data_IF_962596535951
#
_entry.id   IF_962596535951
#
_cell.length_a   1.000
_cell.length_b   1.000
_cell.length_c   1.000
_cell.angle_alpha   90.00
_cell.angle_beta   90.00
_cell.angle_gamma   90.00
#
_symmetry.space_group_name_H-M   'P 1'
#
loop_
_entity.id
_entity.type
_entity.pdbx_description
1 polymer ?
#
# COMPACT_ATOMS: atom_id res chain seq x y z
N UNK A 1 71.96 -1.43 8.88
CA UNK A 1 71.30 -0.17 9.46
C UNK A 1 69.72 -1.31 9.39
N UNK A 2 68.94 -1.42 10.69
CA UNK A 2 67.69 -2.31 10.49
C UNK A 2 66.83 -1.09 10.82
N UNK A 3 65.52 -0.87 10.31
CA UNK A 3 64.27 0.06 11.18
C UNK A 3 63.05 -0.97 10.66
N UNK A 4 62.52 -1.82 11.78
CA UNK A 4 61.67 -1.53 12.31
C UNK A 4 60.14 -1.25 12.14
N UNK A 5 59.58 -2.36 12.64
CA UNK A 5 58.16 -2.37 12.07
C UNK A 5 57.39 -0.98 12.18
N UNK A 6 55.70 -1.39 11.68
CA UNK A 6 54.52 -0.89 12.52
C UNK A 6 53.67 -1.50 11.36
N UNK A 7 52.79 -2.56 12.07
CA UNK A 7 51.89 -3.64 11.86
C UNK A 7 50.25 -2.31 11.96
N UNK A 8 49.97 -1.49 10.65
CA UNK A 8 48.44 -0.96 10.74
C UNK A 8 47.13 -1.90 10.64
N UNK A 9 46.91 -2.19 12.07
CA UNK A 9 45.25 -2.77 12.04
C UNK A 9 44.39 -1.64 11.63
N UNK A 10 44.08 -1.95 10.37
CA UNK A 10 42.19 -1.01 10.13
C UNK A 10 41.47 -2.20 10.61
N UNK A 11 40.72 -1.41 11.72
CA UNK A 11 39.24 -2.18 12.57
C UNK A 11 38.39 -1.88 11.06
N UNK A 12 38.01 -2.98 10.88
CA UNK A 12 36.75 -2.78 9.63
C UNK A 12 35.28 -2.41 10.47
N UNK A 13 34.85 -1.57 11.02
CA UNK A 13 33.34 -1.00 11.45
C UNK A 13 32.53 -1.95 10.71
N UNK A 14 31.83 -2.88 10.77
CA UNK A 14 30.55 -3.74 10.32
C UNK A 14 29.55 -2.58 10.99
N UNK A 15 29.13 -1.74 9.90
CA UNK A 15 27.60 -1.14 10.15
C UNK A 15 26.91 -2.36 10.13
N UNK A 16 26.21 -3.06 11.48
CA UNK A 16 25.22 -3.90 11.25
C UNK A 16 24.10 -3.13 10.89
N UNK A 17 23.42 -2.74 9.82
CA UNK A 17 22.21 -2.11 9.43
C UNK A 17 20.90 -3.66 9.87
N UNK A 18 21.03 -3.16 11.02
CA UNK A 18 19.46 -3.73 11.32
C UNK A 18 18.36 -3.65 10.19
N UNK A 19 18.41 -4.29 9.34
CA UNK A 19 16.86 -4.10 8.86
C UNK A 19 15.65 -4.49 9.04
N UNK A 20 15.20 -3.81 10.00
CA UNK A 20 13.67 -4.08 10.98
C UNK A 20 12.79 -3.10 9.87
N UNK A 21 12.57 -3.51 8.94
CA UNK A 21 11.16 -2.70 8.28
C UNK A 21 10.58 -3.40 6.92
N UNK A 22 10.19 -4.71 6.65
CA UNK A 22 9.90 -5.05 5.34
C UNK A 22 8.49 -5.42 4.86
N UNK A 23 7.50 -5.20 5.90
CA UNK A 23 5.85 -5.23 5.62
C UNK A 23 5.45 -4.05 4.51
N UNK A 24 6.37 -3.32 4.77
CA UNK A 24 5.26 -1.93 4.06
C UNK A 24 6.61 -1.53 2.75
N UNK A 25 7.60 -1.95 2.46
CA UNK A 25 8.30 -1.92 1.25
C UNK A 25 7.67 -2.45 -0.06
N UNK A 26 6.89 -3.78 0.40
CA UNK A 26 6.72 -4.17 -1.09
C UNK A 26 5.46 -3.67 -1.91
N UNK A 27 4.70 -2.06 -1.03
CA UNK A 27 3.64 -2.01 -1.18
C UNK A 27 4.09 -0.86 -2.42
N UNK A 28 4.63 0.03 -2.67
CA UNK A 28 5.28 0.68 -3.26
C UNK A 28 5.48 0.53 -4.44
N UNK A 29 6.13 -0.92 -4.72
CA UNK A 29 7.07 -1.24 -5.46
C UNK A 29 6.16 -1.80 -6.43
N UNK A 30 4.90 -2.25 -6.40
CA UNK A 30 3.76 -2.42 -7.42
C UNK A 30 3.74 -1.31 -8.66
N UNK A 31 3.91 -1.55 -9.96
CA UNK A 31 3.59 -1.81 -11.21
C UNK A 31 1.89 -0.85 -11.27
N UNK A 32 1.60 0.28 -11.82
CA UNK A 32 0.57 1.06 -12.07
C UNK A 32 -0.17 1.30 -13.39
N UNK A 33 -0.92 1.13 -13.92
CA UNK A 33 -1.67 1.42 -14.68
C UNK A 33 -1.68 2.79 -14.81
N UNK A 34 -1.90 4.11 -16.14
CA UNK A 34 -1.83 4.93 -16.43
C UNK A 34 -3.02 5.77 -15.53
N UNK A 35 -4.35 5.20 -15.04
CA UNK A 35 -5.22 5.47 -13.77
C UNK A 35 -4.42 5.38 -12.63
N UNK A 36 -3.42 5.14 -12.26
CA UNK A 36 -2.66 5.33 -11.34
C UNK A 36 -2.93 4.24 -10.11
N UNK A 37 -3.98 3.24 -11.03
CA UNK A 37 -4.03 2.24 -9.66
C UNK A 37 -3.30 0.67 -9.92
N UNK A 38 -3.24 -0.13 -9.06
CA UNK A 38 -2.06 -1.01 -9.34
C UNK A 38 -2.77 -2.41 -10.34
N UNK A 39 -1.49 -2.52 -11.71
CA UNK A 39 -1.69 -3.54 -12.53
C UNK A 39 -2.15 -5.09 -11.99
N UNK A 40 -1.65 -5.22 -10.74
CA UNK A 40 -1.71 -6.33 -10.28
C UNK A 40 -2.25 -6.46 -8.24
N UNK A 41 -3.39 -6.25 -8.24
CA UNK A 41 -4.26 -5.80 -7.19
C UNK A 41 -3.75 -7.11 -6.38
N UNK A 42 -3.45 -6.94 -4.63
CA UNK A 42 -3.00 -8.02 -4.02
C UNK A 42 -5.01 -8.04 -3.16
N UNK A 43 -5.91 -9.34 -3.08
CA UNK A 43 -6.90 -9.25 -3.30
C UNK A 43 -6.94 -10.78 -2.03
N UNK A 44 -7.01 -10.44 -0.99
CA UNK A 44 -7.61 -11.47 0.07
C UNK A 44 -8.92 -11.45 0.29
N UNK A 45 -10.11 -12.33 1.64
CA UNK A 45 -10.68 -12.37 1.94
C UNK A 45 -11.49 -10.87 3.00
N UNK A 46 -12.73 -10.26 2.54
CA UNK A 46 -12.60 -9.58 2.85
C UNK A 46 -12.80 -8.58 4.07
N UNK A 47 -12.85 -9.73 5.47
CA UNK A 47 -12.53 -9.76 6.56
C UNK A 47 -11.41 -9.30 6.86
N UNK A 48 -10.38 -9.83 6.66
CA UNK A 48 -8.79 -9.82 6.77
C UNK A 48 -8.79 -8.76 5.94
N UNK A 49 -8.67 -8.05 4.74
CA UNK A 49 -8.31 -6.50 4.19
C UNK A 49 -9.10 -5.87 5.19
N UNK A 50 -10.49 -5.65 5.95
CA UNK A 50 -10.87 -4.97 6.80
C UNK A 50 -9.97 -4.55 8.17
N UNK A 51 -9.90 -5.57 8.42
CA UNK A 51 -9.24 -5.73 9.69
C UNK A 51 -7.51 -5.48 10.04
N UNK A 52 -7.32 -5.08 8.65
CA UNK A 52 -5.45 -5.05 8.53
C UNK A 52 -6.05 -3.38 8.59
N UNK A 53 -6.83 -2.84 7.64
CA UNK A 53 -6.70 -1.73 7.29
C UNK A 53 -7.54 -0.98 8.61
N UNK A 54 -8.75 -1.29 9.43
CA UNK A 54 -8.97 -0.79 10.73
C UNK A 54 -8.02 -1.24 11.41
N UNK A 55 -7.66 -2.19 11.97
CA UNK A 55 -6.66 -2.83 13.51
C UNK A 55 -5.30 -2.51 13.28
N UNK A 56 -4.55 -2.38 11.81
CA UNK A 56 -3.26 -2.41 12.12
C UNK A 56 -2.73 -0.59 11.41
N UNK A 57 -3.63 -0.78 10.03
CA UNK A 57 -3.07 0.73 9.60
C UNK A 57 -4.01 1.58 10.27
N UNK A 58 -4.97 1.46 11.07
CA UNK A 58 -5.76 2.57 11.71
C UNK A 58 -6.36 3.53 10.57
N UNK A 59 -6.98 2.74 9.59
CA UNK A 59 -7.63 3.30 7.97
C UNK A 59 -9.11 3.25 8.36
N UNK A 60 -9.71 3.89 8.46
CA UNK A 60 -11.29 4.15 8.69
C UNK A 60 -12.38 4.19 7.50
N UNK A 61 -13.09 3.52 7.00
CA UNK A 61 -14.02 3.88 5.92
C UNK A 61 -14.23 4.62 5.84
N UNK A 62 -14.27 5.54 4.96
CA UNK A 62 -14.58 7.15 4.80
C UNK A 62 -16.23 7.70 4.31
N UNK A 63 -16.72 6.43 3.65
CA UNK A 63 -18.26 6.40 2.65
C UNK A 63 -18.27 6.97 2.12
N UNK A 64 -16.83 7.25 1.16
CA UNK A 64 -16.65 7.09 -0.15
C UNK A 64 -16.51 6.62 -1.47
N UNK A 65 -17.78 6.06 -1.81
CA UNK A 65 -18.24 4.92 -2.53
C UNK A 65 -18.37 5.13 -4.61
N UNK A 66 -18.08 3.78 -4.93
CA UNK A 66 -18.58 4.28 -6.06
C UNK A 66 -19.00 2.96 -6.30
N UNK A 67 -19.73 2.61 -7.47
CA UNK A 67 -20.08 1.36 -8.11
C UNK A 67 -20.94 1.61 -9.42
N UNK A 68 -20.94 0.32 -9.98
CA UNK A 68 -21.28 0.05 -11.07
C UNK A 68 -21.80 -1.30 -11.62
N UNK A 69 -22.79 -2.16 -12.28
CA UNK A 69 -22.84 -2.94 -12.63
C UNK A 69 -21.77 -4.65 -12.14
N UNK A 70 -20.79 -3.99 -12.87
CA UNK A 70 -19.09 -5.05 -12.31
C UNK A 70 -18.55 -4.38 -11.64
N UNK A 71 -18.34 -3.48 -10.61
CA UNK A 71 -17.66 -3.54 -9.45
C UNK A 71 -18.43 -2.20 -8.16
N UNK A 72 -17.40 -2.71 -6.90
CA UNK A 72 -17.88 -1.61 -6.19
C UNK A 72 -16.34 -1.31 -5.86
N UNK A 73 -16.22 -0.04 -5.33
CA UNK A 73 -14.76 -0.10 -4.23
C UNK A 73 -15.38 1.60 -3.54
N UNK A 74 -14.52 1.28 -2.48
CA UNK A 74 -14.38 2.61 -1.07
C UNK A 74 -13.06 2.84 -0.67
N UNK A 75 -13.08 4.25 -0.33
CA UNK A 75 -11.88 4.42 0.93
C UNK A 75 -11.58 4.29 1.80
N UNK A 76 -10.92 3.87 2.35
CA UNK A 76 -10.23 3.90 3.62
C UNK A 76 -9.18 5.20 3.57
N UNK A 77 -9.55 5.76 5.06
CA UNK A 77 -8.36 6.88 5.85
C UNK A 77 -7.93 6.92 6.83
N UNK A 78 -6.80 7.63 7.11
CA UNK A 78 -5.89 7.79 8.65
C UNK A 78 -5.77 8.93 8.52
N UNK A 79 -6.79 9.94 9.03
CA UNK A 79 -6.44 11.15 8.84
C UNK A 79 -4.78 11.71 9.82
N UNK A 80 -4.18 11.35 11.09
CA UNK A 80 -4.02 11.14 11.35
C UNK A 80 -2.23 11.13 11.06
N UNK A 81 -2.11 9.92 9.91
CA UNK A 81 -0.90 9.50 9.59
C UNK A 81 -1.15 9.71 7.64
N UNK A 82 -1.83 10.47 7.52
CA UNK A 82 -2.54 10.78 6.13
C UNK A 82 -2.12 9.80 5.16
N UNK A 83 -2.87 8.79 5.14
CA UNK A 83 -2.50 7.48 4.31
C UNK A 83 -3.83 7.57 4.22
N UNK A 84 -4.01 6.41 2.32
CA UNK A 84 -5.33 6.13 2.31
C UNK A 84 -5.02 4.67 1.63
N UNK A 85 -6.42 4.02 1.51
CA UNK A 85 -5.88 2.46 0.63
C UNK A 85 -7.61 2.70 -0.17
N UNK A 86 -7.57 2.64 -1.11
CA UNK A 86 -8.71 2.63 -2.08
C UNK A 86 -8.76 0.85 -2.41
N UNK A 87 -10.03 0.21 -1.94
CA UNK A 87 -10.49 -1.08 -2.31
C UNK A 87 -11.67 -1.09 -2.88
N UNK A 88 -11.45 -2.66 -3.50
CA UNK A 88 -12.94 -2.57 -4.70
C UNK A 88 -12.93 -4.46 -4.78
N UNK A 89 -13.87 -4.37 -5.13
CA UNK A 89 -14.55 -6.10 -5.28
C UNK A 89 -15.10 -5.86 -6.71
N UNK A 90 -15.68 -7.75 -7.09
CA UNK A 90 -16.27 -7.26 -8.38
C UNK A 90 -17.51 -8.14 -7.90
N UNK A 91 -18.12 -7.43 -8.98
CA UNK A 91 -19.76 -7.77 -8.86
C UNK A 91 -20.57 -8.86 -9.97
N UNK A 92 -19.55 -9.16 -10.54
CA UNK A 92 -19.60 -10.36 -11.51
C UNK A 92 -20.19 -11.52 -11.46
N UNK A 93 -20.78 -11.97 -11.86
CA UNK A 93 -21.54 -13.71 -11.43
C UNK A 93 -20.84 -14.47 -10.94
N UNK A 94 -19.79 -14.78 -11.48
CA UNK A 94 -18.51 -15.69 -10.83
C UNK A 94 -17.53 -15.26 -10.41
N UNK A 95 -17.42 -13.81 -9.73
CA UNK A 95 -16.63 -13.77 -8.76
C UNK A 95 -16.49 -13.88 -7.39
N UNK A 96 -15.63 -14.10 -6.77
CA UNK A 96 -16.09 -14.59 -4.85
C UNK A 96 -16.29 -13.38 -4.74
N UNK A 97 -18.11 -13.38 -4.27
CA UNK A 97 -18.27 -11.75 -3.28
C UNK A 97 -17.76 -11.92 -2.11
N UNK A 98 -16.77 -12.57 -1.51
CA UNK A 98 -16.02 -12.21 -0.35
C UNK A 98 -14.35 -11.83 -0.20
N UNK A 99 -13.83 -11.85 -1.40
CA UNK A 99 -12.61 -11.23 -1.95
C UNK A 99 -12.96 -9.79 -2.14
N UNK A 100 -11.72 -9.13 -1.31
CA UNK A 100 -11.13 -7.59 -1.11
C UNK A 100 -10.24 -6.94 -2.24
N UNK A 101 -9.97 -6.22 -2.99
CA UNK A 101 -8.56 -6.27 -3.61
C UNK A 101 -8.09 -4.77 -3.04
N UNK A 102 -6.79 -4.76 -2.63
CA UNK A 102 -6.25 -3.03 -2.54
C UNK A 102 -5.68 -2.90 -3.48
N UNK A 103 -6.50 -2.16 -4.48
CA UNK A 103 -6.80 -1.10 -5.52
C UNK A 103 -5.60 -0.07 -6.01
N UNK A 104 -5.50 0.60 -4.95
CA UNK A 104 -4.23 1.56 -4.50
C UNK A 104 -4.12 1.59 -3.24
N UNK A 105 -2.93 2.58 -3.08
CA UNK A 105 -2.45 3.06 -1.50
C UNK A 105 -1.86 4.50 -1.87
N UNK A 106 -1.97 5.23 -0.92
CA UNK A 106 -0.85 6.35 -0.96
C UNK A 106 -0.74 7.09 0.44
N UNK A 107 0.27 7.87 0.79
CA UNK A 107 0.23 8.40 1.85
C UNK A 107 1.08 10.11 1.97
N UNK A 108 0.86 10.95 2.79
CA UNK A 108 0.76 12.08 2.51
C UNK A 108 -0.27 12.74 1.06
N UNK A 109 -0.13 12.25 0.22
CA UNK A 109 -0.89 12.65 -1.04
C UNK A 109 -2.83 12.70 -0.96
N UNK A 110 -3.44 13.34 -1.18
CA UNK A 110 -5.25 13.29 -1.16
C UNK A 110 -5.40 12.55 -2.21
N UNK A 111 -6.24 11.46 -1.50
CA UNK A 111 -7.23 10.68 -2.75
C UNK A 111 -7.48 11.76 -3.84
N UNK A 112 -8.63 12.36 -3.51
CA UNK A 112 -9.18 13.04 -3.98
C UNK A 112 -8.28 13.85 -5.45
N UNK A 113 -7.47 14.29 -5.29
CA UNK A 113 -6.52 14.39 -6.31
C UNK A 113 -6.07 13.60 -7.31
N UNK A 114 -6.01 11.90 -6.96
CA UNK A 114 -5.82 10.98 -8.11
C UNK A 114 -6.57 10.78 -9.45
N UNK A 115 -5.93 10.17 -10.35
CA UNK A 115 -6.83 10.00 -11.75
C UNK A 115 -7.90 8.70 -11.50
N UNK A 116 -7.88 8.01 -10.70
CA UNK A 116 -8.53 7.27 -10.63
C UNK A 116 -10.49 7.91 -9.67
N UNK A 117 -9.63 8.77 -8.89
CA UNK A 117 -10.65 9.12 -8.16
C UNK A 117 -11.75 10.13 -9.28
N UNK A 118 -11.39 11.12 -9.88
CA UNK A 118 -12.36 11.87 -10.60
C UNK A 118 -12.52 11.21 -12.34
N UNK A 119 -11.68 9.86 -12.07
CA UNK A 119 -12.91 9.39 -13.10
C UNK A 119 -13.72 7.86 -12.57
N UNK A 120 -14.01 7.98 -11.36
CA UNK A 120 -14.79 6.99 -10.88
C UNK A 120 -15.40 7.80 -9.74
N UNK A 121 -15.17 8.54 -8.97
CA UNK A 121 -15.80 9.22 -7.99
C UNK A 121 -16.37 10.68 -8.32
N UNK A 122 -15.86 11.01 -8.94
CA UNK A 122 -16.33 12.44 -9.67
C UNK A 122 -17.78 12.58 -10.32
N UNK A 123 -18.62 12.91 -9.79
CA UNK A 123 -20.00 13.24 -10.64
C UNK A 123 -19.56 14.78 -10.79
#
# INVERSE_FOLDING_TARGET
MPRIFYKSALLAMAFSVLTVGDSLAAEWERERDDLGLYKEPVCDYGFRVKSALVNIAKQLPTGVTATNAQWEMEVFNNPDSKSWTLVGKSRAADANPSKLCRLSSGQQSSYDAQLWFKQYFGK
#
